data_IF_806288575795
#
_entry.id   IF_806288575795
#
_cell.length_a   1.000
_cell.length_b   1.000
_cell.length_c   1.000
_cell.angle_alpha   90.00
_cell.angle_beta   90.00
_cell.angle_gamma   90.00
#
_symmetry.space_group_name_H-M   'P 1'
#
loop_
_entity.id
_entity.type
_entity.pdbx_description
1 polymer ?
#
# COMPACT_ATOMS: atom_id res chain seq x y z
N UNK A 1 2.25 8.72 3.52
CA UNK A 1 3.79 8.01 3.44
C UNK A 1 4.38 7.76 3.18
N UNK A 2 5.67 7.73 3.15
CA UNK A 2 6.63 7.71 2.14
C UNK A 2 7.71 6.61 2.56
N UNK A 3 7.89 5.10 2.05
CA UNK A 3 8.95 4.46 2.71
C UNK A 3 9.86 3.49 1.18
N UNK A 4 10.98 3.98 1.63
CA UNK A 4 12.21 4.65 0.83
C UNK A 4 13.04 3.03 1.17
N UNK A 5 13.35 1.95 0.52
CA UNK A 5 13.79 1.12 0.59
C UNK A 5 15.50 1.11 0.47
N UNK A 6 16.09 0.42 1.60
CA UNK A 6 17.27 0.65 1.72
C UNK A 6 17.84 -1.16 1.24
N UNK A 7 17.06 -1.93 1.18
CA UNK A 7 16.98 -3.37 0.45
C UNK A 7 16.60 -3.50 -0.88
N UNK A 8 17.07 -4.10 -1.85
CA UNK A 8 16.32 -5.15 -2.87
C UNK A 8 15.03 -5.79 -2.25
N UNK A 9 13.87 -5.67 -2.57
CA UNK A 9 12.58 -6.23 -2.14
C UNK A 9 11.53 -6.06 -3.63
N UNK A 10 11.90 -7.73 -3.61
CA UNK A 10 10.29 -7.11 -5.06
C UNK A 10 8.91 -6.60 -4.04
N UNK A 11 8.02 -6.20 -5.30
CA UNK A 11 6.57 -5.42 -4.64
C UNK A 11 6.00 -6.79 -3.96
N UNK A 12 6.19 -7.99 -4.72
CA UNK A 12 5.41 -9.03 -3.89
C UNK A 12 5.56 -9.39 -2.14
N UNK A 13 7.02 -9.47 -1.95
CA UNK A 13 7.57 -9.56 -0.80
C UNK A 13 7.13 -8.75 -0.03
N UNK A 14 7.37 -7.33 -0.56
CA UNK A 14 7.21 -5.98 0.12
C UNK A 14 5.31 -5.64 0.73
N UNK A 15 4.46 -6.03 -0.13
CA UNK A 15 3.36 -5.78 0.08
C UNK A 15 2.63 -6.49 0.79
N UNK A 16 2.77 -8.38 0.86
CA UNK A 16 3.01 -9.51 1.79
C UNK A 16 2.97 -8.87 3.04
N UNK A 17 4.18 -8.61 3.66
CA UNK A 17 4.28 -7.90 5.02
C UNK A 17 3.51 -6.75 5.18
N UNK A 18 3.15 -5.59 4.35
CA UNK A 18 2.13 -4.15 4.79
C UNK A 18 0.65 -5.01 4.63
N UNK A 19 0.18 -5.83 3.88
CA UNK A 19 -1.09 -6.62 3.92
C UNK A 19 -1.02 -7.37 5.62
N UNK A 20 -0.50 -8.12 5.95
CA UNK A 20 -0.41 -9.41 6.65
C UNK A 20 -0.78 -7.80 8.10
N UNK A 21 0.06 -6.99 8.09
CA UNK A 21 -0.32 -6.28 9.23
C UNK A 21 -1.54 -5.47 9.10
N UNK A 22 -1.71 -4.67 7.97
CA UNK A 22 -2.99 -4.29 8.00
C UNK A 22 -3.97 -5.24 8.30
N UNK A 23 -4.31 -6.35 7.80
CA UNK A 23 -5.39 -7.67 8.19
C UNK A 23 -5.38 -7.51 9.58
N UNK A 24 -4.17 -7.49 10.32
CA UNK A 24 -4.36 -8.24 11.42
C UNK A 24 -5.01 -6.68 12.76
N UNK A 25 -4.86 -5.92 12.39
CA UNK A 25 -4.98 -4.24 12.83
C UNK A 25 -6.77 -3.61 12.44
N UNK A 26 -7.23 -4.65 11.11
CA UNK A 26 -8.32 -4.42 11.26
C UNK A 26 -9.40 -5.31 11.57
N UNK A 27 -8.52 -7.08 11.73
CA UNK A 27 -9.28 -7.69 12.55
C UNK A 27 -9.77 -7.71 14.06
N UNK A 28 -8.16 -7.07 14.28
CA UNK A 28 -8.72 -6.67 15.93
C UNK A 28 -9.70 -5.33 16.18
N UNK A 29 -9.97 -4.97 15.18
CA UNK A 29 -10.85 -4.00 15.78
C UNK A 29 -11.77 -4.02 14.96
N UNK A 30 -12.25 -4.96 14.29
CA UNK A 30 -14.22 -5.73 13.93
C UNK A 30 -13.93 -5.20 12.12
N UNK A 31 -13.02 -4.48 11.56
CA UNK A 31 -13.52 -4.01 10.30
C UNK A 31 -13.07 -4.30 9.49
N UNK A 32 -12.93 -5.51 9.38
CA UNK A 32 -12.35 -6.70 7.98
C UNK A 32 -13.43 -7.43 7.89
N UNK A 33 -13.96 -6.96 6.27
CA UNK A 33 -15.31 -7.96 5.99
C UNK A 33 -14.46 -7.77 4.22
N UNK A 34 -15.55 -8.35 3.33
CA UNK A 34 -15.56 -8.94 2.15
C UNK A 34 -15.18 -7.66 1.33
N UNK A 35 -15.16 -6.37 1.59
CA UNK A 35 -14.59 -5.23 0.84
C UNK A 35 -13.27 -4.85 1.17
N UNK A 36 -12.97 -5.18 2.36
CA UNK A 36 -11.49 -5.28 3.29
C UNK A 36 -10.71 -5.69 2.73
N UNK A 37 -11.10 -7.30 2.13
CA UNK A 37 -10.69 -8.52 1.75
C UNK A 37 -10.31 -8.23 0.03
N UNK A 38 -11.42 -7.67 -0.34
CA UNK A 38 -11.27 -7.34 -1.67
C UNK A 38 -10.29 -6.19 -2.40
N UNK A 39 -10.11 -5.37 -1.05
CA UNK A 39 -8.96 -4.07 -1.27
C UNK A 39 -7.73 -4.68 -0.56
N UNK A 40 -7.30 -5.50 0.04
CA UNK A 40 -6.14 -6.01 -0.10
C UNK A 40 -5.84 -6.64 -1.21
N UNK A 41 -6.53 -7.04 -1.97
CA UNK A 41 -6.27 -8.30 -3.08
C UNK A 41 -5.75 -7.07 -4.08
N UNK A 42 -7.11 -5.87 -4.26
CA UNK A 42 -6.59 -4.90 -5.29
C UNK A 42 -4.97 -4.27 -4.63
N UNK A 43 -4.65 -4.14 -3.30
CA UNK A 43 -3.55 -3.81 -3.03
C UNK A 43 -2.35 -4.56 -3.67
N UNK A 44 -2.31 -5.96 -3.08
CA UNK A 44 -1.58 -6.94 -3.74
C UNK A 44 -1.49 -6.87 -5.14
N UNK A 45 -2.14 -6.81 -5.67
CA UNK A 45 -2.39 -6.83 -7.59
C UNK A 45 -1.69 -5.68 -8.36
N UNK A 46 -1.43 -4.63 -7.49
CA UNK A 46 -0.40 -3.35 -7.72
C UNK A 46 1.22 -3.14 -7.41
N UNK A 47 1.13 -3.95 -6.56
CA UNK A 47 2.97 -4.39 -6.43
C UNK A 47 3.04 -5.66 -6.71
N UNK A 48 2.00 -6.41 -7.49
CA UNK A 48 2.66 -7.74 -7.79
C UNK A 48 3.84 -7.67 -9.07
N UNK A 49 4.14 -6.87 -10.09
CA UNK A 49 4.84 -7.10 -11.29
C UNK A 49 6.33 -5.51 -10.76
N UNK A 50 6.31 -4.70 -9.60
CA UNK A 50 6.73 -4.18 -9.21
C UNK A 50 8.07 -4.71 -8.39
N UNK A 51 9.37 -3.33 -8.63
CA UNK A 51 10.80 -4.46 -8.04
C UNK A 51 10.67 -2.94 -7.18
N UNK A 52 11.18 -3.13 -5.97
CA UNK A 52 12.02 -1.74 -5.49
C UNK A 52 13.46 -2.27 -4.99
N UNK A 53 14.73 -1.43 -5.91
CA UNK A 53 16.16 -1.76 -5.65
C UNK A 53 16.22 -0.12 -4.19
N UNK A 54 17.26 -0.96 -3.77
CA UNK A 54 17.87 0.40 -2.67
C UNK A 54 17.65 1.67 -3.33
N UNK A 55 16.55 2.21 -2.83
CA UNK A 55 16.55 4.10 -3.13
C UNK A 55 15.11 3.77 -3.62
N UNK A 56 14.59 3.14 -4.12
CA UNK A 56 13.16 3.14 -4.87
C UNK A 56 12.27 3.55 -3.43
N UNK A 57 11.25 4.18 -3.40
CA UNK A 57 10.41 4.72 -2.75
C UNK A 57 8.83 4.20 -3.34
N UNK A 58 7.91 3.92 -2.22
CA UNK A 58 6.45 3.96 -2.54
C UNK A 58 5.81 5.61 -1.71
N UNK A 59 5.05 5.66 -1.98
CA UNK A 59 4.38 6.86 -1.73
C UNK A 59 2.64 6.48 -0.93
N UNK A 60 2.27 5.81 -0.21
CA UNK A 60 0.78 6.16 0.17
C UNK A 60 -0.08 7.42 0.55
N UNK A 61 -0.83 8.02 -0.04
CA UNK A 61 -1.50 8.89 0.22
C UNK A 61 -3.21 8.74 0.60
N UNK A 62 -2.78 8.89 2.02
CA UNK A 62 -4.24 8.79 2.60
C UNK A 62 -5.08 9.60 2.63
N UNK A 63 -6.37 9.62 2.40
CA UNK A 63 -7.45 10.77 2.20
C UNK A 63 -7.94 10.81 2.87
N UNK A 64 -8.54 12.09 3.37
CA UNK A 64 -10.06 11.90 4.44
C UNK A 64 -11.39 12.06 4.01
N UNK A 65 -11.24 11.28 2.76
CA UNK A 65 -12.71 10.17 2.10
C UNK A 65 -12.56 8.86 2.04
N UNK A 66 -11.30 8.44 2.45
CA UNK A 66 -10.92 7.28 2.92
C UNK A 66 -10.42 6.28 1.63
N UNK A 67 -10.07 7.18 0.65
CA UNK A 67 -8.93 6.89 0.07
C UNK A 67 -7.58 6.72 0.18
N UNK A 68 -7.23 5.17 -0.66
CA UNK A 68 -5.72 5.22 -0.47
C UNK A 68 -5.44 5.16 -1.86
N UNK A 69 -4.15 6.31 -2.02
CA UNK A 69 -3.47 6.42 -3.31
C UNK A 69 -2.07 5.73 -3.42
N UNK A 70 -1.71 5.24 -4.17
CA UNK A 70 -0.52 4.42 -4.47
C UNK A 70 0.87 4.98 -5.43
N UNK A 71 1.83 5.52 -5.34
CA UNK A 71 2.30 6.12 -6.39
C UNK A 71 4.10 5.18 -5.97
N UNK A 72 4.75 4.76 -7.08
CA UNK A 72 5.92 4.63 -6.89
C UNK A 72 7.20 5.62 -7.69
N UNK A 73 8.43 5.24 -7.25
CA UNK A 73 9.47 6.21 -7.45
C UNK A 73 11.01 5.35 -7.58
N UNK A 74 11.84 5.34 -8.45
CA UNK A 74 12.82 4.90 -8.72
C UNK A 74 13.68 5.71 -7.76
N UNK A 75 13.98 7.16 -7.30
CA UNK A 75 14.66 8.14 -6.70
C UNK A 75 14.44 9.12 -5.79
N UNK A 76 13.08 8.56 -5.27
CA UNK A 76 12.00 9.08 -4.00
C UNK A 76 11.93 10.70 -4.47
N UNK A 77 11.44 11.03 -5.71
CA UNK A 77 11.20 12.28 -6.52
C UNK A 77 9.07 11.38 -6.67
N UNK A 78 8.15 12.83 -5.86
CA UNK A 78 7.10 12.19 -5.85
C UNK A 78 6.37 12.41 -7.23
N UNK A 79 5.92 11.23 -7.91
CA UNK A 79 5.23 11.31 -9.15
C UNK A 79 4.09 11.96 -9.53
N UNK A 80 3.82 12.93 -10.07
CA UNK A 80 3.01 13.92 -10.70
C UNK A 80 1.07 13.14 -10.56
N UNK A 81 1.50 11.63 -11.23
CA UNK A 81 0.01 11.08 -10.51
C UNK A 81 0.13 9.45 -9.98
N UNK A 82 -0.68 9.17 -8.94
CA UNK A 82 -1.23 7.72 -8.83
C UNK A 82 -1.20 7.09 -9.64
N UNK A 83 -0.33 5.86 -9.28
CA UNK A 83 -0.42 4.11 -10.23
C UNK A 83 -1.91 3.89 -9.79
N UNK A 84 -2.56 3.78 -8.47
CA UNK A 84 -3.88 3.04 -8.30
C UNK A 84 -4.07 4.60 -7.16
N UNK A 85 -5.60 3.99 -7.03
CA UNK A 85 -6.28 4.15 -5.92
C UNK A 85 -7.41 3.21 -5.50
N UNK A 86 -7.45 2.94 -4.00
CA UNK A 86 -7.99 1.71 -3.27
C UNK A 86 -9.19 2.55 -2.32
N UNK A 87 -10.46 2.41 -2.94
CA UNK A 87 -12.21 2.99 -2.33
C UNK A 87 -11.79 2.65 -0.92
N UNK A 88 -11.28 2.17 0.04
CA UNK A 88 -11.63 1.92 1.04
C UNK A 88 -10.97 2.45 2.56
N UNK A 89 -11.66 2.90 3.31
CA UNK A 89 -11.60 3.56 4.40
C UNK A 89 -10.82 2.62 5.25
N UNK A 90 -11.01 1.47 5.97
CA UNK A 90 -10.44 1.11 7.34
C UNK A 90 -8.74 0.04 6.39
N UNK A 91 -8.59 -0.09 4.81
CA UNK A 91 -7.37 -0.41 4.20
C UNK A 91 -6.66 0.94 4.41
N UNK A 92 -7.37 2.52 4.21
CA UNK A 92 -6.38 3.13 3.75
C UNK A 92 -5.97 3.86 5.32
N UNK A 93 -6.52 3.48 6.26
CA UNK A 93 -6.10 3.96 7.42
C UNK A 93 -5.34 2.99 8.12
N UNK A 94 -5.48 1.90 8.18
CA UNK A 94 -4.41 0.61 8.54
C UNK A 94 -3.04 0.76 7.93
N UNK A 95 -3.12 1.19 6.87
CA UNK A 95 -1.43 1.23 6.12
C UNK A 95 -0.95 1.95 6.93
N UNK A 96 -1.12 3.12 8.31
CA UNK A 96 -0.13 3.97 8.81
C UNK A 96 -0.11 3.11 10.23
#
# INVERSE_FOLDING_TARGET
>A
IRGTKLRHLSGAEYSRKVMENCVAHMMSVGTYGDAEAAAIEKFAQVFKNLDFPPGATVFYRQSPDGTLGLSFSEDARIPGNESAVIENKAVSEAVL
#
